data_IF_371706286222
#
_entry.id   IF_371706286222
#
_cell.length_a   1.000
_cell.length_b   1.000
_cell.length_c   1.000
_cell.angle_alpha   90.00
_cell.angle_beta   90.00
_cell.angle_gamma   90.00
#
_symmetry.space_group_name_H-M   'P 1'
#
loop_
_entity.id
_entity.type
_entity.pdbx_description
1 polymer ?
#
# COMPACT_ATOMS: atom_id res chain seq x y z
N UNK A 1 -8.17 -1.95 5.11
CA UNK A 1 -6.64 -2.07 5.11
C UNK A 1 -5.79 -0.43 5.63
N UNK A 2 -5.15 0.10 6.26
CA UNK A 2 -4.11 0.83 6.51
C UNK A 2 -2.23 1.09 5.96
N UNK A 3 -1.99 1.09 5.47
CA UNK A 3 -0.82 1.44 5.61
C UNK A 3 -0.09 3.02 6.02
N UNK A 4 1.05 2.53 7.31
CA UNK A 4 1.99 3.64 7.78
C UNK A 4 3.07 3.21 7.40
N UNK A 5 3.74 4.47 7.77
CA UNK A 5 5.23 4.28 8.24
C UNK A 5 5.74 5.33 9.28
N UNK A 6 6.89 5.55 9.31
CA UNK A 6 7.43 6.29 10.57
C UNK A 6 7.49 7.98 10.09
N UNK A 7 7.03 8.56 8.77
CA UNK A 7 6.72 9.58 8.68
C UNK A 7 5.16 10.02 8.81
N UNK A 8 4.65 9.07 8.67
CA UNK A 8 2.84 9.31 8.67
C UNK A 8 2.35 9.61 10.43
N UNK A 9 3.09 8.55 11.08
CA UNK A 9 3.29 8.61 12.26
C UNK A 9 3.53 9.57 13.25
N UNK A 10 4.96 10.30 12.96
CA UNK A 10 5.56 11.44 13.14
C UNK A 10 4.38 12.23 13.39
N UNK A 11 3.30 12.38 12.26
CA UNK A 11 2.54 13.62 11.92
C UNK A 11 1.80 13.84 12.96
N UNK A 12 1.60 12.36 13.85
CA UNK A 12 0.27 12.56 14.59
C UNK A 12 0.38 13.34 16.32
N UNK A 13 1.99 13.55 16.43
CA UNK A 13 2.52 13.85 17.33
C UNK A 13 2.13 12.48 18.96
N UNK A 14 1.75 11.47 18.65
CA UNK A 14 1.77 10.42 18.98
C UNK A 14 2.97 9.60 19.11
N UNK A 15 3.15 8.35 20.31
CA UNK A 15 4.09 7.33 20.05
C UNK A 15 3.00 6.40 19.05
N UNK A 16 4.36 5.25 18.85
CA UNK A 16 3.87 4.32 17.86
C UNK A 16 2.73 3.69 18.21
N UNK A 17 2.98 3.04 18.92
CA UNK A 17 2.24 1.63 19.79
C UNK A 17 0.56 2.33 19.93
N UNK A 18 0.49 3.76 20.67
CA UNK A 18 -1.18 4.50 20.45
C UNK A 18 -1.52 4.22 19.11
N UNK A 19 -1.03 5.11 17.67
CA UNK A 19 -1.20 5.13 16.75
C UNK A 19 -1.83 3.69 16.17
N UNK A 20 -1.04 3.08 16.49
CA UNK A 20 -1.64 1.02 15.85
C UNK A 20 -2.77 0.74 16.53
N UNK A 21 -2.81 1.05 17.85
CA UNK A 21 -4.05 0.48 18.91
C UNK A 21 -5.24 1.28 17.92
N UNK A 22 -5.04 2.39 17.54
CA UNK A 22 -6.42 3.37 17.50
C UNK A 22 -6.36 2.83 15.93
N UNK A 23 -5.21 2.68 14.79
CA UNK A 23 -5.81 1.89 13.80
C UNK A 23 -6.92 1.27 13.86
N UNK A 24 -6.03 -0.28 14.99
CA UNK A 24 -6.79 -1.57 15.15
C UNK A 24 -8.06 -1.51 15.21
N UNK A 25 -8.61 -0.40 16.20
CA UNK A 25 -10.12 -0.55 16.84
C UNK A 25 -10.77 -0.20 15.38
N UNK A 26 -10.28 0.56 14.49
CA UNK A 26 -11.21 0.94 13.81
C UNK A 26 -11.18 0.53 12.05
N UNK A 27 -10.04 -0.22 11.69
CA UNK A 27 -9.76 -1.21 10.87
C UNK A 27 -9.82 -2.29 11.01
N UNK A 28 -10.91 -2.76 10.63
CA UNK A 28 -10.98 -4.42 10.16
C UNK A 28 -10.22 -4.74 8.72
N UNK A 29 -9.15 -5.02 8.53
CA UNK A 29 -8.12 -5.13 7.34
C UNK A 29 -6.62 -5.12 7.48
N UNK A 30 -6.12 -5.62 6.37
CA UNK A 30 -4.33 -5.49 6.91
C UNK A 30 -3.82 -4.37 7.25
N UNK A 31 -2.82 -4.17 8.39
CA UNK A 31 -2.18 -2.99 8.77
C UNK A 31 -0.98 -3.23 8.91
N UNK A 32 -0.44 -1.92 7.55
CA UNK A 32 1.42 -2.57 7.88
C UNK A 32 2.00 -1.47 8.42
N UNK A 33 2.83 -2.33 9.40
CA UNK A 33 3.51 -1.77 10.52
C UNK A 33 4.82 -1.63 10.20
N UNK A 34 5.62 -0.94 10.46
CA UNK A 34 7.26 -0.72 10.08
C UNK A 34 7.82 -1.12 11.22
N UNK A 35 8.80 -2.49 10.74
CA UNK A 35 10.24 -2.64 11.38
C UNK A 35 11.49 -1.74 11.52
N UNK A 36 12.28 -0.74 12.24
CA UNK A 36 12.83 0.47 11.90
C UNK A 36 14.49 0.00 12.04
N UNK A 37 14.95 -1.28 12.77
CA UNK A 37 16.04 -1.53 12.71
C UNK A 37 17.08 -2.10 11.50
N UNK A 38 18.26 -2.26 11.39
CA UNK A 38 18.91 -2.18 10.08
C UNK A 38 19.66 -3.47 10.16
N UNK A 39 19.90 -4.63 10.72
CA UNK A 39 19.97 -6.12 10.40
C UNK A 39 19.02 -7.33 10.64
N UNK A 40 19.33 -7.91 10.05
CA UNK A 40 18.20 -9.04 10.04
C UNK A 40 17.53 -9.13 11.67
N UNK A 41 18.50 -9.76 12.77
CA UNK A 41 18.22 -10.22 13.80
C UNK A 41 17.19 -8.88 14.40
N UNK A 42 17.97 -7.97 14.29
CA UNK A 42 16.73 -6.44 14.65
C UNK A 42 15.34 -6.85 14.19
N UNK A 43 15.33 -6.94 13.21
CA UNK A 43 13.97 -6.69 12.07
C UNK A 43 13.16 -7.89 12.43
N UNK A 44 13.32 -8.99 12.24
CA UNK A 44 12.81 -10.36 13.06
C UNK A 44 12.28 -10.41 14.23
N UNK A 45 13.09 -9.91 15.35
CA UNK A 45 12.85 -9.51 16.41
C UNK A 45 11.56 -8.40 16.66
N UNK A 46 11.71 -7.52 16.00
CA UNK A 46 10.81 -6.27 15.97
C UNK A 46 9.45 -6.74 15.70
N UNK A 47 9.87 -7.47 14.32
CA UNK A 47 8.92 -8.39 13.22
C UNK A 47 7.60 -9.08 14.02
N UNK A 48 8.24 -9.97 14.93
CA UNK A 48 7.85 -10.84 16.37
C UNK A 48 6.97 -9.91 17.13
N UNK A 49 7.69 -8.83 17.68
CA UNK A 49 6.94 -8.24 19.07
C UNK A 49 5.41 -7.22 18.17
N UNK A 50 5.56 -6.82 16.49
CA UNK A 50 4.76 -6.27 15.91
C UNK A 50 3.37 -7.18 15.73
N UNK A 51 4.12 -8.17 15.44
CA UNK A 51 2.78 -9.51 15.16
C UNK A 51 1.65 -9.90 16.33
N UNK A 52 2.40 -9.32 17.82
CA UNK A 52 1.23 -9.81 18.57
C UNK A 52 0.38 -9.28 19.08
N UNK A 53 0.43 -8.05 18.30
CA UNK A 53 -0.20 -6.26 18.68
C UNK A 53 -1.88 -6.94 17.96
N UNK A 54 -2.08 -7.32 16.76
CA UNK A 54 -3.16 -7.90 16.33
C UNK A 54 -2.95 -8.78 15.00
N UNK A 55 -3.76 -9.48 14.67
CA UNK A 55 -3.61 -10.57 13.79
C UNK A 55 -4.11 -9.70 12.15
N UNK A 56 -4.27 -8.58 12.17
CA UNK A 56 -4.57 -7.83 10.97
C UNK A 56 -3.01 -7.15 10.60
N UNK A 57 -1.99 -7.36 11.65
CA UNK A 57 -0.52 -6.54 11.19
C UNK A 57 0.23 -7.27 9.77
N UNK A 58 0.47 -6.59 9.07
CA UNK A 58 1.79 -6.99 8.58
C UNK A 58 2.60 -6.03 8.84
N UNK A 59 3.98 -6.97 9.30
CA UNK A 59 4.96 -6.52 9.45
C UNK A 59 6.16 -5.82 7.81
N UNK A 60 6.14 -4.20 7.61
CA UNK A 60 6.62 -3.81 6.88
C UNK A 60 8.22 -3.77 7.02
N UNK A 61 8.59 -4.36 5.76
CA UNK A 61 10.27 -4.35 5.83
C UNK A 61 10.98 -3.43 4.84
N UNK A 62 12.06 -2.76 5.11
CA UNK A 62 12.46 -2.34 3.95
C UNK A 62 13.35 -3.30 2.92
N UNK A 63 13.27 -2.98 1.63
CA UNK A 63 14.20 -3.59 0.83
C UNK A 63 15.63 -3.84 1.19
N UNK A 64 16.59 -4.30 1.52
CA UNK A 64 17.78 -4.78 1.57
C UNK A 64 18.32 -5.86 1.83
N UNK A 65 19.78 -6.31 1.70
CA UNK A 65 19.55 -7.78 1.84
C UNK A 65 19.51 -8.47 3.35
N UNK A 66 19.61 -7.78 4.49
CA UNK A 66 19.09 -7.63 6.20
C UNK A 66 17.69 -8.37 5.87
N UNK A 67 16.97 -6.95 5.20
CA UNK A 67 15.33 -6.81 5.02
C UNK A 67 15.14 -8.07 4.61
N UNK A 68 15.57 -9.07 3.16
CA UNK A 68 15.07 -9.73 2.39
C UNK A 68 15.45 -11.06 3.27
N UNK A 69 16.21 -11.27 4.21
CA UNK A 69 16.62 -12.01 5.41
C UNK A 69 15.35 -12.24 6.30
N UNK A 70 15.43 -11.24 6.86
CA UNK A 70 13.85 -11.17 7.73
C UNK A 70 12.78 -11.43 7.22
N UNK A 71 12.38 -11.28 6.16
CA UNK A 71 11.18 -11.75 5.14
C UNK A 71 10.97 -12.81 5.25
N UNK A 72 12.18 -13.79 4.92
CA UNK A 72 12.24 -15.30 4.50
C UNK A 72 11.81 -15.83 5.87
N UNK A 73 12.59 -15.58 7.23
CA UNK A 73 12.37 -15.82 8.57
C UNK A 73 10.80 -15.82 9.20
N UNK A 74 10.39 -14.74 8.68
CA UNK A 74 8.95 -14.24 9.32
C UNK A 74 7.77 -14.90 8.76
N UNK A 75 8.38 -15.12 7.09
CA UNK A 75 7.40 -15.98 6.49
C UNK A 75 7.45 -17.28 6.78
N UNK A 76 8.50 -17.89 7.20
CA UNK A 76 8.49 -19.49 7.74
C UNK A 76 7.72 -19.52 8.82
N UNK A 77 7.51 -18.53 9.28
CA UNK A 77 6.97 -18.33 10.66
C UNK A 77 5.44 -18.01 10.68
N UNK A 78 5.23 -18.03 9.62
CA UNK A 78 3.49 -17.48 9.37
C UNK A 78 3.10 -16.25 9.22
N UNK A 79 4.09 -15.35 9.95
CA UNK A 79 3.89 -13.73 9.76
C UNK A 79 4.14 -12.93 8.63
N UNK A 80 2.94 -12.54 8.42
CA UNK A 80 2.55 -11.34 7.09
C UNK A 80 3.69 -10.31 6.98
N UNK A 81 4.00 -10.12 5.62
CA UNK A 81 5.27 -9.44 5.70
C UNK A 81 4.79 -8.65 4.26
N UNK A 82 5.16 -7.10 4.63
CA UNK A 82 5.02 -5.67 3.14
C UNK A 82 6.21 -5.52 2.94
N UNK A 83 7.46 -5.80 2.18
CA UNK A 83 8.46 -5.40 1.63
C UNK A 83 8.27 -4.26 0.83
N UNK A 84 8.82 -2.50 1.82
CA UNK A 84 8.54 -1.44 0.82
C UNK A 84 9.72 -0.86 0.29
N UNK A 85 9.80 0.24 0.00
CA UNK A 85 10.91 0.96 -0.73
C UNK A 85 11.79 0.12 -2.25
N UNK A 86 10.46 -0.51 -3.05
CA UNK A 86 11.23 -0.99 -4.09
C UNK A 86 11.06 -0.24 -5.27
N UNK A 87 11.74 -0.32 -5.96
CA UNK A 87 11.74 0.76 -7.14
C UNK A 87 12.34 -0.17 -8.41
N UNK A 88 12.65 -1.24 -8.62
CA UNK A 88 12.80 -2.32 -9.69
C UNK A 88 11.97 -3.39 -9.87
N UNK A 89 11.50 -4.33 -10.86
CA UNK A 89 11.25 -5.41 -10.98
C UNK A 89 12.16 -6.46 -10.12
N UNK A 90 13.38 -6.18 -10.67
CA UNK A 90 14.13 -7.33 -9.67
C UNK A 90 14.50 -7.07 -8.17
N UNK A 91 14.03 -6.11 -8.13
CA UNK A 91 13.75 -5.71 -6.21
C UNK A 91 12.13 -6.93 -5.97
N UNK A 92 11.35 -6.73 -6.42
CA UNK A 92 10.03 -6.87 -6.10
C UNK A 92 9.77 -8.64 -6.51
N UNK A 93 10.82 -8.84 -7.49
CA UNK A 93 10.65 -10.47 -7.65
C UNK A 93 11.59 -11.05 -6.59
N UNK A 94 12.52 -10.64 -5.88
CA UNK A 94 13.30 -10.99 -4.83
C UNK A 94 12.26 -10.32 -3.78
N UNK A 95 11.63 -10.04 -3.26
CA UNK A 95 10.83 -9.97 -2.12
C UNK A 95 9.89 -11.40 -2.01
N UNK A 96 9.33 -11.45 -3.83
CA UNK A 96 8.28 -12.58 -3.73
C UNK A 96 9.19 -14.27 -3.39
N UNK A 97 10.64 -13.77 -3.91
CA UNK A 97 11.52 -14.90 -3.63
C UNK A 97 11.52 -15.50 -2.24
N UNK A 98 11.49 -14.72 -1.39
CA UNK A 98 11.74 -14.51 -0.16
C UNK A 98 10.33 -14.69 0.63
N UNK A 99 9.15 -15.08 0.19
CA UNK A 99 8.26 -15.42 0.66
C UNK A 99 7.58 -13.92 1.25
N UNK A 100 7.24 -13.27 0.43
CA UNK A 100 6.83 -11.83 0.95
C UNK A 100 5.40 -12.02 0.64
N UNK A 101 4.26 -11.24 1.71
CA UNK A 101 3.00 -11.61 1.35
C UNK A 101 2.46 -9.89 0.43
N UNK A 102 3.48 -8.81 0.60
CA UNK A 102 3.59 -7.84 0.08
C UNK A 102 4.54 -7.50 -0.84
N UNK A 103 4.13 -6.95 -1.52
CA UNK A 103 5.80 -5.91 -2.01
C UNK A 103 4.79 -4.54 -2.50
N UNK A 104 5.72 -3.51 -2.08
CA UNK A 104 5.15 -1.66 -1.84
C UNK A 104 6.17 -0.86 -3.00
N UNK A 105 5.95 -1.17 -4.10
CA UNK A 105 6.87 -0.16 -5.33
C UNK A 105 6.05 0.70 -5.37
N UNK A 106 7.42 2.48 -5.24
CA UNK A 106 6.57 4.01 -4.84
C UNK A 106 7.04 4.23 -6.12
N UNK A 107 5.66 4.64 -6.61
CA UNK A 107 5.64 4.98 -8.25
C UNK A 107 5.46 6.46 -8.06
N UNK A 108 5.10 7.25 -7.49
CA UNK A 108 5.33 8.74 -7.40
C UNK A 108 6.60 9.06 -6.74
N UNK A 109 7.78 8.37 -6.24
CA UNK A 109 8.76 8.70 -6.52
C UNK A 109 9.92 8.64 -7.72
N UNK A 110 9.04 7.85 -8.78
CA UNK A 110 9.97 7.40 -9.69
C UNK A 110 9.89 8.55 -10.89
N UNK A 111 8.10 9.27 -10.68
CA UNK A 111 7.80 10.32 -11.30
C UNK A 111 8.54 11.76 -10.57
N UNK A 112 9.02 11.71 -9.58
CA UNK A 112 9.49 12.69 -9.09
C UNK A 112 11.23 12.92 -9.57
N UNK A 113 11.59 12.04 -10.20
CA UNK A 113 12.45 11.91 -11.00
C UNK A 113 12.79 11.55 -12.52
N UNK A 114 11.42 12.20 -13.01
CA UNK A 114 10.98 11.66 -14.62
C UNK A 114 11.55 10.36 -14.78
N UNK A 115 11.22 9.55 -14.11
CA UNK A 115 11.05 7.98 -14.50
C UNK A 115 9.38 7.81 -14.70
N UNK A 116 8.83 7.09 -15.58
CA UNK A 116 7.28 6.31 -15.79
C UNK A 116 7.55 5.55 -14.35
N UNK A 117 6.27 5.68 -13.42
CA UNK A 117 6.95 4.93 -11.95
C UNK A 117 5.73 3.73 -12.56
N UNK A 118 4.76 4.08 -13.32
CA UNK A 118 3.64 3.02 -13.89
C UNK A 118 4.00 1.58 -14.75
N UNK A 119 5.03 2.45 -15.28
CA UNK A 119 5.79 0.78 -16.31
C UNK A 119 6.65 0.16 -15.17
N UNK A 120 6.81 0.71 -14.00
CA UNK A 120 7.40 -0.41 -12.97
C UNK A 120 6.25 -1.10 -12.41
N UNK A 121 5.16 -0.79 -12.07
CA UNK A 121 3.59 -1.63 -12.18
C UNK A 121 3.62 -2.42 -13.54
N UNK A 122 3.72 -2.10 -14.19
CA UNK A 122 3.26 -3.35 -15.62
C UNK A 122 3.96 -4.05 -15.68
N UNK A 123 5.68 -4.13 -15.47
CA UNK A 123 6.44 -5.17 -15.09
C UNK A 123 7.15 -5.76 -14.21
N UNK A 124 5.82 -5.48 -13.00
CA UNK A 124 6.13 -6.02 -11.65
C UNK A 124 4.73 -7.42 -11.84
N UNK A 125 3.72 -6.85 -12.59
CA UNK A 125 2.45 -7.67 -12.35
C UNK A 125 2.89 -8.57 -13.93
N UNK A 126 3.69 -8.49 -14.90
CA UNK A 126 3.81 -9.74 -15.72
C UNK A 126 4.59 -10.57 -15.07
N UNK A 127 6.10 -10.34 -14.64
CA UNK A 127 6.25 -11.27 -13.87
C UNK A 127 5.73 -12.11 -13.01
N UNK A 128 5.23 -11.30 -11.71
CA UNK A 128 4.46 -12.02 -11.13
C UNK A 128 3.36 -13.47 -11.35
N UNK A 129 2.62 -12.98 -12.58
CA UNK A 129 1.92 -13.17 -13.11
C UNK A 129 2.70 -14.80 -14.37
N UNK A 130 4.20 -14.41 -14.69
CA UNK A 130 4.58 -15.59 -15.59
C UNK A 130 5.23 -16.59 -14.60
N UNK A 131 5.25 -15.94 -13.12
CA UNK A 131 6.18 -16.96 -12.01
C UNK A 131 4.78 -17.97 -11.51
N UNK A 132 3.70 -16.87 -11.35
CA UNK A 132 2.35 -17.59 -10.24
C UNK A 132 3.25 -17.13 -8.92
N UNK A 133 3.88 -16.02 -8.98
CA UNK A 133 3.83 -15.37 -7.35
C UNK A 133 2.70 -14.73 -6.34
N UNK A 134 2.24 -15.72 -5.10
CA UNK A 134 1.36 -15.34 -4.34
C UNK A 134 1.66 -14.11 -3.36
N UNK A 135 2.92 -13.69 -3.78
CA UNK A 135 3.10 -12.19 -3.18
C UNK A 135 2.21 -11.14 -3.45
N UNK A 136 1.26 -10.14 -2.89
CA UNK A 136 0.13 -9.28 -3.54
C UNK A 136 1.41 -8.20 -3.76
N UNK A 137 0.46 -7.01 -4.95
CA UNK A 137 1.17 -5.75 -5.34
C UNK A 137 0.53 -4.53 -4.77
N UNK A 138 0.99 -4.37 -3.86
CA UNK A 138 0.42 -2.84 -3.70
C UNK A 138 1.25 -1.55 -3.90
N UNK A 139 0.37 -0.94 -5.15
CA UNK A 139 0.72 0.35 -5.60
C UNK A 139 0.96 1.50 -4.41
N UNK A 140 2.25 1.82 -4.12
CA UNK A 140 1.92 3.39 -3.06
C UNK A 140 2.96 4.27 -3.45
N UNK A 141 3.06 5.00 -2.84
CA UNK A 141 3.21 6.25 -3.12
C UNK A 141 2.64 7.03 -4.55
N UNK A 142 1.14 6.66 -3.95
CA UNK A 142 0.34 7.25 -5.38
C UNK A 142 -0.02 8.79 -5.62
N UNK A 143 0.36 9.66 -6.25
CA UNK A 143 0.23 10.93 -5.73
C UNK A 143 -1.41 11.75 -6.57
N UNK A 144 -2.16 11.07 -8.07
CA UNK A 144 -2.99 11.42 -8.45
C UNK A 144 -4.00 10.34 -8.82
N UNK A 145 -5.03 10.68 -9.09
CA UNK A 145 -6.50 9.67 -9.39
C UNK A 145 -5.69 8.95 -10.79
N UNK A 146 -4.70 9.35 -11.53
CA UNK A 146 -4.31 8.23 -12.45
C UNK A 146 -3.32 7.12 -12.31
N UNK A 147 -2.82 7.86 -10.98
CA UNK A 147 -1.89 6.44 -10.51
C UNK A 147 -3.27 4.87 -10.45
N UNK A 148 -4.06 5.53 -9.44
CA UNK A 148 -5.47 4.55 -9.31
C UNK A 148 -6.35 4.30 -10.29
N UNK A 149 -6.36 5.18 -11.68
CA UNK A 149 -7.45 4.38 -12.78
C UNK A 149 -6.36 3.24 -13.57
N UNK A 150 -4.64 3.72 -13.65
CA UNK A 150 -3.59 2.98 -14.03
C UNK A 150 -3.23 1.45 -13.68
N UNK A 151 -3.15 1.69 -12.37
CA UNK A 151 -2.95 0.27 -11.45
C UNK A 151 -4.19 -0.39 -11.28
N UNK A 152 -5.08 -0.04 -11.62
CA UNK A 152 -7.09 -0.91 -11.77
C UNK A 152 -6.82 -1.25 -12.85
N UNK A 153 -6.17 -1.06 -14.54
CA UNK A 153 -6.50 -1.08 -15.99
C UNK A 153 -5.12 -2.22 -15.84
N UNK A 154 -4.30 -2.28 -15.08
CA UNK A 154 -3.41 -3.06 -15.15
C UNK A 154 -3.37 -4.56 -14.24
N UNK A 155 -3.85 -4.75 -13.44
CA UNK A 155 -4.60 -5.70 -12.26
C UNK A 155 -3.76 -5.55 -11.35
N UNK A 156 -3.26 -4.56 -10.78
CA UNK A 156 -2.72 -4.57 -9.43
C UNK A 156 -3.52 -4.64 -7.94
N UNK A 157 -3.02 -5.50 -7.38
CA UNK A 157 -3.71 -6.10 -6.49
C UNK A 157 -4.34 -5.27 -5.11
N UNK A 158 -3.60 -4.17 -4.71
CA UNK A 158 -3.68 -3.25 -3.84
C UNK A 158 -3.58 -2.28 -4.73
N UNK A 159 -4.08 -0.81 -4.01
CA UNK A 159 -3.78 0.76 -3.93
C UNK A 159 -3.32 1.14 -2.62
N UNK A 160 -2.51 1.41 -2.19
CA UNK A 160 -2.32 2.46 -0.93
C UNK A 160 -2.67 4.22 -1.58
N UNK A 161 -3.55 4.59 -1.18
CA UNK A 161 -3.90 5.87 -1.62
C UNK A 161 -3.93 7.11 -0.63
N UNK A 162 -3.38 7.99 -0.46
CA UNK A 162 -3.65 9.72 0.10
C UNK A 162 -4.65 9.49 0.50
N UNK A 163 -5.14 10.23 1.54
CA UNK A 163 -6.94 10.73 1.86
C UNK A 163 -7.05 12.30 0.71
N UNK A 164 -6.21 12.52 0.62
CA UNK A 164 -6.70 13.48 -0.25
C UNK A 164 -6.67 13.51 -1.79
N UNK A 165 -6.00 12.32 -2.45
CA UNK A 165 -6.07 11.45 -3.58
C UNK A 165 -7.57 11.16 -3.25
N UNK A 166 -7.95 10.15 -2.43
CA UNK A 166 -9.35 9.66 -2.03
C UNK A 166 -10.70 9.99 -2.57
N UNK A 167 -10.34 11.87 -1.58
CA UNK A 167 -11.59 12.87 -1.94
C UNK A 167 -11.75 12.98 -2.98
N UNK A 168 -10.55 12.87 -3.88
CA UNK A 168 -11.18 13.58 -5.57
C UNK A 168 -11.14 12.61 -6.72
N UNK A 169 -11.44 11.25 -5.84
CA UNK A 169 -11.78 9.93 -6.86
C UNK A 169 -13.03 10.06 -7.26
N UNK A 170 -13.64 10.54 -6.12
CA UNK A 170 -15.61 10.93 -6.78
C UNK A 170 -15.71 12.13 -7.67
N UNK A 171 -14.85 12.83 -7.70
CA UNK A 171 -14.91 14.48 -8.21
C UNK A 171 -15.17 13.92 -9.96
N UNK A 172 -16.39 15.20 -10.06
CA UNK A 172 -16.13 14.98 -12.14
C UNK A 172 -16.82 15.78 -12.08
N UNK A 173 -16.57 17.65 -13.21
CA UNK A 173 -17.73 18.37 -13.23
C UNK A 173 -18.83 18.41 -13.98
N UNK A 174 -18.74 17.10 -14.59
CA UNK A 174 -20.12 16.68 -15.58
C UNK A 174 -21.13 16.32 -14.49
N UNK A 175 -20.43 15.49 -13.62
CA UNK A 175 -21.38 14.70 -12.13
C UNK A 175 -22.15 15.55 -11.66
N UNK A 176 -21.27 17.07 -11.56
CA UNK A 176 -22.20 17.76 -10.63
C UNK A 176 -23.02 18.39 -11.16
N UNK A 177 -22.49 18.99 -12.55
CA UNK A 177 -23.61 19.22 -13.35
C UNK A 177 -24.78 19.01 -13.80
N UNK A 178 -24.52 17.38 -13.93
CA UNK A 178 -25.67 16.43 -13.71
C UNK A 178 -26.51 15.95 -12.88
N UNK A 179 -26.29 16.10 -11.89
CA UNK A 179 -27.00 16.38 -10.73
C UNK A 179 -27.66 17.99 -10.13
N UNK A 180 -26.96 18.80 -10.88
CA UNK A 180 -28.13 19.98 -10.73
C UNK A 180 -29.18 19.89 -11.51
N UNK A 181 -29.01 19.19 -12.50
CA UNK A 181 -29.54 19.35 -14.11
C UNK A 181 -31.16 18.72 -13.75
N UNK A 182 -30.49 17.48 -13.04
CA UNK A 182 -31.59 16.35 -12.84
C UNK A 182 -32.50 17.03 -11.20
N UNK A 183 -32.02 17.63 -10.55
CA UNK A 183 -32.52 18.46 -9.39
C UNK A 183 -33.69 19.73 -9.83
N UNK A 184 -32.82 20.17 -11.00
CA UNK A 184 -34.20 21.39 -11.28
C UNK A 184 -34.94 20.87 -12.26
N UNK A 185 -34.68 19.64 -12.89
CA UNK A 185 -35.94 19.08 -13.51
C UNK A 185 -36.84 17.88 -12.99
N UNK A 186 -36.52 17.67 -11.45
CA UNK A 186 -36.95 16.62 -10.88
C UNK A 186 -38.33 17.47 -10.04
N UNK A 187 -37.98 19.06 -9.81
CA UNK A 187 -39.00 20.14 -9.26
C UNK A 187 -40.07 20.54 -10.01
N UNK A 188 -39.84 20.00 -11.68
CA UNK A 188 -40.84 20.56 -12.55
C UNK A 188 -41.98 19.45 -12.89
N UNK A 189 -42.02 18.54 -11.79
CA UNK A 189 -42.30 16.83 -12.12
C UNK A 189 -43.75 17.32 -11.37
N UNK A 190 -45.01 16.89 -11.85
CA UNK A 190 -46.52 17.12 -10.87
C UNK A 190 -46.18 16.37 -9.91
N UNK A 191 -46.19 16.97 -8.83
CA UNK A 191 -46.97 16.56 -7.39
C UNK A 191 -44.96 15.96 -6.32
N UNK A 192 -43.87 16.17 -7.14
CA UNK A 192 -42.84 15.96 -6.49
C UNK A 192 -42.63 17.34 -5.50
#
# INVERSE_FOLDING_TARGET
GVTTNPSLVARTGKDFKTVIDEIVAEVDGPISAEAVSLDSQGLIAEGRELSKIHENIVVKIPMTTEGLKAVHTLADEGIKTNVTLVFSPMQAMLAAKAGATYVSPFVGRLDDISHDGMELISQIIEIFDNYAYETQLIVASIRHPLHVVESARMGADVATIPLAVIKRLTEHPLTDIGIEKFMADWKKVPGS
#
